data_IF_670264839010
#
_entry.id   IF_670264839010
#
_cell.length_a   1.000
_cell.length_b   1.000
_cell.length_c   1.000
_cell.angle_alpha   90.00
_cell.angle_beta   90.00
_cell.angle_gamma   90.00
#
_symmetry.space_group_name_H-M   'P 1'
#
loop_
_entity.id
_entity.type
_entity.pdbx_description
1 polymer ?
#
# COMPACT_ATOMS: atom_id res chain seq x y z
N UNK A 1 11.05 26.56 -64.82
CA UNK A 1 10.72 24.66 -64.45
C UNK A 1 11.05 25.12 -63.05
N UNK A 2 10.13 25.43 -61.90
CA UNK A 2 10.16 25.95 -60.79
C UNK A 2 10.49 24.60 -60.11
N UNK A 3 10.93 24.52 -59.00
CA UNK A 3 10.67 23.09 -58.54
C UNK A 3 10.09 23.54 -57.11
N UNK A 4 9.31 22.86 -56.60
CA UNK A 4 8.08 22.94 -55.93
C UNK A 4 8.64 22.42 -54.74
N UNK A 5 8.89 22.81 -53.36
CA UNK A 5 9.17 22.10 -52.26
C UNK A 5 7.74 22.18 -51.43
N UNK A 6 7.98 20.99 -50.94
CA UNK A 6 6.62 20.35 -50.33
C UNK A 6 6.26 20.71 -48.43
N UNK A 7 5.81 21.36 -48.10
CA UNK A 7 5.71 21.65 -46.43
C UNK A 7 4.87 21.24 -45.95
N UNK A 8 5.39 19.99 -44.85
CA UNK A 8 4.75 18.99 -44.47
C UNK A 8 3.99 19.85 -42.79
N UNK A 9 3.07 20.28 -42.54
CA UNK A 9 2.58 20.96 -41.68
C UNK A 9 2.43 20.09 -40.72
N UNK A 10 2.86 20.40 -39.28
CA UNK A 10 2.63 19.16 -38.27
C UNK A 10 1.45 19.70 -37.00
N UNK A 11 0.31 18.88 -37.33
CA UNK A 11 -0.59 19.37 -36.16
C UNK A 11 -0.27 18.77 -34.81
N UNK A 12 -0.02 19.98 -33.90
CA UNK A 12 0.18 19.77 -32.64
C UNK A 12 -1.34 19.22 -31.81
N UNK A 13 -0.94 18.14 -31.45
CA UNK A 13 -2.54 17.62 -30.44
C UNK A 13 -2.51 18.27 -29.48
N UNK A 14 -3.74 19.22 -29.15
CA UNK A 14 -4.15 19.76 -27.72
C UNK A 14 -4.53 18.71 -26.85
N UNK A 15 -3.74 18.70 -25.43
CA UNK A 15 -4.04 17.91 -24.79
C UNK A 15 -5.30 18.15 -24.20
N UNK A 16 -6.20 16.90 -23.32
CA UNK A 16 -7.18 17.53 -22.85
C UNK A 16 -7.62 18.07 -21.82
N UNK A 17 -8.50 18.95 -21.60
CA UNK A 17 -8.24 20.07 -20.57
C UNK A 17 -9.37 18.88 -19.11
N UNK A 18 -8.18 19.11 -18.28
CA UNK A 18 -9.37 18.88 -16.97
C UNK A 18 -10.63 19.50 -16.40
N UNK A 19 -11.89 18.45 -16.59
CA UNK A 19 -12.99 18.47 -15.81
C UNK A 19 -12.76 19.06 -14.73
N UNK A 20 -12.76 19.91 -14.06
CA UNK A 20 -13.04 20.34 -12.80
C UNK A 20 -14.59 19.57 -12.13
N UNK A 21 -14.30 18.31 -11.89
CA UNK A 21 -15.76 17.67 -11.49
C UNK A 21 -15.98 18.22 -9.70
N UNK A 22 -16.93 18.60 -9.94
CA UNK A 22 -17.36 19.48 -8.39
C UNK A 22 -17.21 18.29 -7.06
N UNK A 23 -16.63 18.72 -6.08
CA UNK A 23 -16.07 18.08 -5.08
C UNK A 23 -17.63 17.08 -4.72
N UNK A 24 -17.62 16.27 -4.04
CA UNK A 24 -18.64 15.51 -3.82
C UNK A 24 -18.36 15.32 -2.00
N UNK A 25 -19.17 15.72 -1.44
CA UNK A 25 -19.28 15.81 -0.29
C UNK A 25 -18.49 14.42 0.76
N UNK A 26 -17.57 14.75 1.28
CA UNK A 26 -16.56 13.24 1.73
C UNK A 26 -17.19 13.24 3.40
N UNK A 27 -17.57 12.46 3.79
CA UNK A 27 -17.96 12.06 5.22
C UNK A 27 -16.85 10.75 6.04
N UNK A 28 -15.66 11.34 6.62
CA UNK A 28 -14.49 10.38 7.63
C UNK A 28 -15.17 9.37 8.34
N UNK A 29 -14.96 7.95 7.82
CA UNK A 29 -15.48 6.94 8.84
C UNK A 29 -14.52 6.41 9.40
N UNK A 30 -15.07 6.18 10.83
CA UNK A 30 -13.48 6.06 11.92
C UNK A 30 -12.29 7.04 12.62
N UNK A 31 -11.80 6.17 13.36
CA UNK A 31 -10.63 7.60 14.14
C UNK A 31 -9.65 7.08 13.46
N UNK A 32 -9.28 5.86 13.32
CA UNK A 32 -7.86 5.03 13.00
C UNK A 32 -7.49 4.97 11.71
N UNK A 33 -6.44 4.97 11.05
CA UNK A 33 -5.99 4.95 9.37
C UNK A 33 -6.18 3.29 9.91
N UNK A 34 -6.72 2.99 8.38
CA UNK A 34 -6.26 1.77 7.58
C UNK A 34 -5.63 1.18 6.86
N UNK A 35 -4.98 0.23 6.81
CA UNK A 35 -4.03 -0.27 5.90
C UNK A 35 -4.42 -0.91 5.21
N UNK A 36 -4.22 -1.26 3.43
CA UNK A 36 -4.53 -1.35 2.28
C UNK A 36 -3.20 -1.85 1.41
N UNK A 37 -3.58 -2.70 0.25
CA UNK A 37 -3.15 -2.75 -0.69
C UNK A 37 -3.15 -2.21 -2.06
N UNK A 38 -2.92 -1.30 -2.93
CA UNK A 38 -2.86 -0.67 -3.90
C UNK A 38 -2.92 -1.91 -5.03
N UNK A 39 -4.17 -2.18 -5.44
CA UNK A 39 -4.54 -3.24 -6.16
C UNK A 39 -4.33 -2.73 -8.04
N UNK A 40 -5.03 -1.71 -8.18
CA UNK A 40 -5.27 -1.07 -9.05
C UNK A 40 -4.56 0.30 -9.17
N UNK A 41 -3.54 0.59 -9.88
CA UNK A 41 -3.41 2.83 -10.21
C UNK A 41 -3.35 2.55 -11.63
N UNK A 42 -3.92 4.13 -11.90
CA UNK A 42 -3.68 4.35 -13.52
C UNK A 42 -3.35 5.62 -14.09
N UNK A 43 -2.14 6.29 -12.43
CA UNK A 43 -1.50 7.55 -12.87
C UNK A 43 -2.17 8.50 -11.29
N UNK A 44 -3.23 8.22 -11.70
CA UNK A 44 -3.69 9.85 -11.20
C UNK A 44 -4.96 9.27 -10.04
N UNK A 45 -5.34 7.55 -10.35
CA UNK A 45 -5.94 7.33 -9.11
C UNK A 45 -6.29 6.04 -9.23
N UNK A 46 -6.75 4.98 -8.34
CA UNK A 46 -6.49 3.80 -8.42
C UNK A 46 -7.68 3.46 -7.51
N UNK A 47 -7.26 2.26 -7.03
CA UNK A 47 -7.45 0.73 -5.95
C UNK A 47 -7.18 0.51 -4.96
N UNK A 48 -7.38 0.66 -3.50
CA UNK A 48 -7.18 -0.16 -2.64
C UNK A 48 -7.78 -1.16 -1.68
N UNK A 49 -7.35 -2.95 -2.05
CA UNK A 49 -7.60 -3.42 -1.09
C UNK A 49 -7.42 -3.25 0.43
N UNK A 50 -8.44 -3.15 1.37
CA UNK A 50 -8.18 -3.29 2.96
C UNK A 50 -7.43 -4.67 2.98
N UNK A 51 -6.65 -4.54 4.22
CA UNK A 51 -6.44 -5.56 4.52
C UNK A 51 -6.77 -6.16 5.96
N UNK A 52 -7.92 -5.32 6.39
CA UNK A 52 -9.09 -5.55 7.37
C UNK A 52 -10.13 -4.63 7.08
N UNK A 53 -11.30 -5.62 7.17
CA UNK A 53 -12.53 -5.12 6.86
C UNK A 53 -12.74 -4.22 7.19
N UNK A 54 -13.77 -3.24 6.48
CA UNK A 54 -14.30 -2.16 6.83
C UNK A 54 -15.60 -2.46 7.17
N UNK A 55 -16.22 -1.68 8.30
CA UNK A 55 -17.18 -1.98 8.51
C UNK A 55 -18.26 -0.71 8.14
N UNK A 56 -18.82 -1.04 7.20
CA UNK A 56 -19.77 0.37 6.83
C UNK A 56 -20.58 -0.11 5.65
N UNK A 57 -21.88 0.43 5.84
CA UNK A 57 -22.87 0.14 4.87
C UNK A 57 -22.06 0.16 3.20
N UNK A 58 -20.94 1.17 2.68
CA UNK A 58 -21.15 1.37 1.71
C UNK A 58 -19.42 0.69 1.13
N UNK A 59 -19.38 -0.84 2.10
CA UNK A 59 -18.23 -1.19 1.77
C UNK A 59 -19.07 -2.51 0.71
N UNK A 60 -20.31 -2.86 0.39
CA UNK A 60 -20.67 -3.55 -0.21
C UNK A 60 -20.35 -3.15 -1.64
N UNK A 61 -19.81 -2.00 -1.88
CA UNK A 61 -19.55 -1.06 -3.50
C UNK A 61 -18.55 -1.75 -3.86
N UNK A 62 -18.28 -2.13 -4.95
CA UNK A 62 -16.62 -2.06 -5.77
C UNK A 62 -15.88 -3.03 -5.24
N UNK A 63 -16.72 -4.10 -4.51
CA UNK A 63 -15.99 -4.94 -3.66
C UNK A 63 -15.20 -4.68 -2.77
N UNK A 64 -15.84 -3.93 -1.92
CA UNK A 64 -15.34 -3.74 -1.08
C UNK A 64 -13.76 -2.64 -0.91
N UNK A 65 -13.38 -2.59 -2.40
CA UNK A 65 -12.19 -1.40 -2.17
C UNK A 65 -12.99 -0.11 -1.94
N UNK A 66 -11.26 0.52 -1.96
CA UNK A 66 -11.58 2.09 -1.35
C UNK A 66 -10.86 2.51 -2.59
N UNK A 67 -11.32 3.62 -2.84
CA UNK A 67 -11.45 4.44 -3.85
C UNK A 67 -9.56 5.71 -3.83
N UNK A 68 -8.57 5.53 -3.93
CA UNK A 68 -7.70 6.44 -3.79
C UNK A 68 -7.59 7.39 -5.18
N UNK A 69 -7.69 8.81 -5.17
CA UNK A 69 -7.36 9.56 -5.79
C UNK A 69 -5.74 10.70 -5.70
N UNK A 70 -5.17 10.91 -6.36
CA UNK A 70 -3.61 11.66 -6.16
C UNK A 70 -3.73 12.59 -4.93
N UNK A 71 -4.46 13.44 -5.32
CA UNK A 71 -4.70 14.57 -4.29
C UNK A 71 -4.51 13.65 -3.08
N UNK A 72 -5.08 12.61 -2.77
CA UNK A 72 -4.94 12.49 -0.93
C UNK A 72 -3.84 11.67 -0.76
N UNK A 73 -2.87 11.72 -1.60
CA UNK A 73 -1.46 10.73 -1.39
C UNK A 73 -0.72 12.22 -1.09
N UNK A 74 -0.32 11.53 0.55
CA UNK A 74 0.31 13.24 1.03
C UNK A 74 2.10 12.50 1.31
N UNK A 75 2.84 13.50 1.03
CA UNK A 75 4.19 13.04 1.71
C UNK A 75 4.06 12.44 3.31
N UNK A 76 5.41 11.85 3.29
CA UNK A 76 5.24 11.50 5.11
C UNK A 76 5.79 12.68 5.74
N UNK A 77 6.66 12.43 6.57
CA UNK A 77 6.95 13.00 8.17
C UNK A 77 7.39 14.75 7.54
N UNK A 78 7.97 14.74 6.51
CA UNK A 78 8.56 15.78 6.05
C UNK A 78 7.65 16.86 4.76
N UNK A 79 7.20 17.34 5.32
CA UNK A 79 6.33 18.27 4.29
C UNK A 79 7.00 18.98 3.09
N UNK A 80 7.87 19.12 3.31
CA UNK A 80 9.07 19.95 1.79
C UNK A 80 9.35 18.35 0.78
N UNK A 81 9.12 17.43 1.51
CA UNK A 81 9.97 16.19 0.23
C UNK A 81 8.40 15.89 -0.55
N UNK A 82 8.87 16.02 -2.07
CA UNK A 82 7.20 15.60 -2.92
C UNK A 82 6.82 14.14 -2.52
N UNK A 83 5.77 13.99 -2.80
CA UNK A 83 4.60 13.04 -2.43
C UNK A 83 5.11 11.88 -3.56
N UNK A 84 5.14 10.52 -2.48
CA UNK A 84 5.77 9.40 -2.89
C UNK A 84 4.73 8.94 -4.41
N UNK A 85 5.67 8.46 -4.83
CA UNK A 85 4.82 7.68 -6.81
C UNK A 85 4.53 6.59 -6.30
N UNK A 86 2.99 6.47 -6.04
CA UNK A 86 2.11 5.21 -5.97
C UNK A 86 2.37 4.76 -7.46
N UNK A 87 2.38 2.92 -6.96
CA UNK A 87 2.20 1.79 -8.13
C UNK A 87 1.44 0.76 -7.26
N UNK A 88 1.14 -0.17 -8.33
CA UNK A 88 0.03 -1.28 -7.88
C UNK A 88 1.48 -2.36 -7.13
N UNK A 89 0.70 -3.13 -6.02
CA UNK A 89 1.43 -3.91 -5.22
C UNK A 89 2.47 -2.89 -4.32
N UNK A 90 1.56 -1.77 -3.78
CA UNK A 90 2.26 -0.69 -2.52
C UNK A 90 1.27 -0.86 -1.37
N UNK A 91 2.25 -0.90 -0.13
CA UNK A 91 1.19 -0.86 1.18
C UNK A 91 1.14 0.76 1.46
N UNK A 92 -0.28 1.07 1.84
CA UNK A 92 -0.89 1.59 2.09
C UNK A 92 -1.58 2.22 3.40
N UNK A 93 -1.27 3.22 4.29
CA UNK A 93 -2.54 3.46 5.50
C UNK A 93 -2.99 4.79 5.01
N UNK A 94 -4.18 4.81 4.78
CA UNK A 94 -5.32 5.88 5.08
C UNK A 94 -6.23 6.08 5.93
N UNK A 95 -6.86 7.41 5.95
CA UNK A 95 -8.15 7.24 6.79
C UNK A 95 -9.47 6.94 5.55
N UNK A 96 -10.34 6.56 6.08
CA UNK A 96 -11.59 6.20 5.39
C UNK A 96 -12.46 7.58 5.11
N UNK A 97 -12.94 7.55 4.06
CA UNK A 97 -14.42 8.47 3.87
C UNK A 97 -15.13 7.51 3.05
N UNK A 98 -16.36 7.93 3.46
CA UNK A 98 -17.85 7.74 2.26
C UNK A 98 -18.31 8.88 1.75
N UNK A 99 -18.84 8.71 0.33
CA UNK A 99 -19.64 9.66 -0.50
C UNK A 99 -20.50 9.18 -1.38
N UNK A 100 -20.86 9.75 -2.26
CA UNK A 100 -22.29 9.60 -2.73
C UNK A 100 -21.74 7.98 -3.76
N UNK A 101 -20.63 7.52 -3.92
CA UNK A 101 -20.30 6.71 -4.92
C UNK A 101 -19.39 5.58 -4.44
N UNK A 102 -18.73 5.63 -2.45
CA UNK A 102 -18.17 4.85 -2.24
C UNK A 102 -17.59 5.33 -1.16
N UNK A 103 -16.82 4.34 -0.70
CA UNK A 103 -15.51 4.41 0.25
C UNK A 103 -14.22 4.84 -0.44
N UNK A 104 -13.61 6.02 -0.03
CA UNK A 104 -12.57 6.55 -0.48
C UNK A 104 -11.12 6.54 0.39
N UNK A 105 -10.16 6.87 0.22
CA UNK A 105 -9.18 7.11 0.62
C UNK A 105 -8.54 8.45 0.96
N UNK A 106 -8.31 9.09 1.95
CA UNK A 106 -7.90 10.47 2.33
C UNK A 106 -6.71 10.51 3.43
N UNK A 107 -5.86 11.45 3.02
CA UNK A 107 -4.30 11.18 3.94
C UNK A 107 -3.63 10.00 3.44
N UNK A 108 -3.47 9.61 2.66
CA UNK A 108 -2.71 8.34 2.14
C UNK A 108 -1.42 8.09 2.12
N UNK A 109 -0.79 7.45 3.07
CA UNK A 109 0.71 7.87 3.27
C UNK A 109 1.16 6.09 2.50
N UNK A 110 2.00 6.65 1.95
CA UNK A 110 2.94 5.16 1.03
C UNK A 110 3.56 4.37 2.01
N UNK A 111 3.79 3.29 2.69
CA UNK A 111 4.48 3.30 3.28
C UNK A 111 6.04 2.00 3.31
N UNK A 112 7.07 2.55 3.65
CA UNK A 112 8.39 2.07 3.05
C UNK A 112 8.35 0.66 3.37
N UNK A 113 9.50 -0.14 2.85
CA UNK A 113 9.67 -1.53 2.95
C UNK A 113 10.70 -1.87 2.76
N UNK A 114 11.04 -3.09 3.53
CA UNK A 114 12.41 -3.37 3.79
C UNK A 114 12.31 -5.11 3.57
N UNK A 115 13.59 -5.38 3.08
CA UNK A 115 13.04 -6.89 2.85
C UNK A 115 14.68 -7.59 3.37
N UNK A 116 14.21 -9.31 4.34
CA UNK A 116 15.52 -9.76 5.22
C UNK A 116 14.82 -11.12 4.72
N UNK A 117 15.66 -11.86 4.96
CA UNK A 117 16.35 -13.12 4.83
C UNK A 117 16.51 -14.19 5.95
N UNK A 118 15.09 -14.81 6.65
CA UNK A 118 16.03 -15.55 8.33
C UNK A 118 16.16 -16.87 7.96
N UNK A 119 16.63 -17.74 8.52
CA UNK A 119 16.82 -19.21 8.85
C UNK A 119 14.92 -19.86 9.07
N UNK A 120 15.00 -20.72 8.44
CA UNK A 120 13.51 -21.20 8.71
C UNK A 120 13.26 -21.56 10.35
N UNK A 121 14.75 -21.91 11.01
CA UNK A 121 14.05 -22.19 12.15
C UNK A 121 13.88 -20.88 13.25
N UNK A 122 14.69 -19.86 12.84
CA UNK A 122 14.48 -18.16 13.91
C UNK A 122 13.11 -18.47 13.10
N UNK A 123 12.47 -18.24 11.95
CA UNK A 123 11.11 -17.93 11.33
C UNK A 123 10.35 -18.67 11.84
N UNK A 124 10.44 -19.88 12.09
CA UNK A 124 9.13 -20.32 12.70
C UNK A 124 9.44 -20.34 14.72
N UNK A 125 10.17 -19.94 15.22
CA UNK A 125 10.40 -19.37 16.76
C UNK A 125 9.53 -17.97 16.56
N UNK A 126 9.95 -17.14 15.94
CA UNK A 126 8.88 -15.80 15.66
C UNK A 126 7.96 -15.63 15.30
N UNK A 127 7.45 -16.63 14.19
CA UNK A 127 6.05 -15.95 13.63
C UNK A 127 5.50 -17.34 14.11
N UNK A 128 4.70 -16.87 15.48
CA UNK A 128 3.58 -17.92 15.84
C UNK A 128 1.87 -17.67 15.94
N UNK A 129 2.04 -16.45 15.19
CA UNK A 129 0.50 -16.12 15.15
C UNK A 129 -0.20 -16.33 13.76
N UNK A 130 -1.07 -16.39 14.01
CA UNK A 130 -2.00 -17.41 12.52
C UNK A 130 -1.66 -15.77 11.01
N UNK A 131 -1.09 -16.88 10.13
CA UNK A 131 -1.39 -15.29 8.95
C UNK A 131 -2.87 -15.59 8.42
N UNK A 132 -2.68 -14.95 7.20
CA UNK A 132 -3.71 -14.87 6.52
C UNK A 132 -3.17 -14.63 4.74
N UNK A 133 -4.05 -14.81 3.75
CA UNK A 133 -3.52 -14.65 2.72
C UNK A 133 -4.59 -13.58 1.83
N UNK A 134 -4.13 -13.66 0.76
CA UNK A 134 -4.92 -12.14 -0.26
C UNK A 134 -4.73 -12.89 -1.73
N UNK A 135 -5.50 -12.86 -2.40
CA UNK A 135 -5.54 -12.82 -3.84
C UNK A 135 -4.51 -12.26 -4.50
N UNK A 136 -4.32 -11.00 -4.18
CA UNK A 136 -3.54 -10.16 -4.48
C UNK A 136 -1.90 -10.00 -4.03
N UNK A 137 -1.80 -10.95 -3.24
CA UNK A 137 -0.09 -11.55 -2.42
C UNK A 137 0.25 -13.06 -2.82
N UNK A 138 0.02 -13.45 -3.80
CA UNK A 138 0.21 -14.12 -4.60
C UNK A 138 1.89 -15.33 -3.80
N UNK A 139 1.61 -16.64 -3.96
CA UNK A 139 2.87 -17.29 -3.23
C UNK A 139 3.47 -16.59 -1.79
N UNK A 140 2.67 -15.73 -1.01
CA UNK A 140 3.12 -15.69 0.05
C UNK A 140 1.96 -15.48 1.34
N UNK A 141 1.75 -15.24 2.74
CA UNK A 141 0.91 -14.83 3.59
C UNK A 141 1.81 -13.90 4.28
N UNK A 142 0.53 -13.29 4.93
CA UNK A 142 1.21 -12.12 5.72
C UNK A 142 0.32 -12.11 7.45
N UNK A 143 0.94 -11.52 8.21
CA UNK A 143 0.46 -11.65 9.93
C UNK A 143 -0.46 -10.47 10.63
N UNK A 144 -1.64 -10.12 10.28
CA UNK A 144 -2.32 -9.02 10.77
C UNK A 144 -2.05 -9.41 12.48
N UNK A 145 -1.90 -10.12 12.98
CA UNK A 145 -1.33 -9.60 14.25
C UNK A 145 0.17 -8.57 14.49
N UNK A 146 0.67 -9.41 13.80
CA UNK A 146 2.22 -8.62 13.35
C UNK A 146 1.62 -6.86 13.47
N UNK A 147 1.12 -6.69 12.55
CA UNK A 147 0.60 -5.36 12.24
C UNK A 147 0.02 -4.68 13.66
N UNK A 148 -0.40 -5.03 14.49
CA UNK A 148 -1.36 -4.22 15.12
C UNK A 148 -0.20 -4.53 16.27
N UNK A 149 0.65 -5.06 16.41
CA UNK A 149 1.66 -5.12 17.62
C UNK A 149 2.47 -4.08 17.44
N UNK A 150 3.15 -4.17 16.36
CA UNK A 150 4.26 -3.63 15.70
C UNK A 150 4.68 -2.30 14.68
N UNK A 151 2.92 -2.03 14.49
CA UNK A 151 3.06 -0.87 13.42
C UNK A 151 3.47 -1.90 11.82
N UNK A 152 3.80 -2.70 11.45
CA UNK A 152 4.34 -3.27 10.37
C UNK A 152 3.50 -4.45 9.73
N UNK A 153 3.31 -4.11 8.45
CA UNK A 153 2.58 -5.11 7.57
C UNK A 153 3.92 -6.23 7.33
N UNK A 154 4.09 -7.76 8.27
CA UNK A 154 5.46 -8.41 7.87
C UNK A 154 4.63 -9.44 6.70
N UNK A 155 5.13 -9.90 5.50
CA UNK A 155 4.66 -10.95 4.45
C UNK A 155 5.85 -11.72 4.42
N UNK A 156 5.64 -13.10 4.30
CA UNK A 156 6.37 -14.12 4.28
C UNK A 156 6.38 -15.16 3.10
N UNK A 157 7.00 -14.66 2.37
CA UNK A 157 6.66 -15.57 0.86
C UNK A 157 6.83 -17.10 1.08
N UNK A 158 5.94 -18.11 0.69
CA UNK A 158 5.93 -19.52 0.58
C UNK A 158 7.29 -20.50 -0.39
N UNK A 159 7.65 -19.36 -0.99
CA UNK A 159 9.28 -20.27 -1.92
C UNK A 159 9.73 -21.45 -1.23
N UNK A 160 10.35 -22.41 -2.40
CA UNK A 160 11.65 -23.39 -1.72
C UNK A 160 12.70 -23.03 -1.68
N UNK A 161 13.12 -22.33 -0.84
CA UNK A 161 13.87 -21.40 -1.03
C UNK A 161 15.00 -21.98 0.66
N UNK A 162 16.53 -22.70 0.98
CA UNK A 162 16.82 -22.80 2.22
C UNK A 162 16.78 -21.48 3.06
N UNK A 163 16.34 -20.14 2.89
CA UNK A 163 15.82 -19.68 3.90
C UNK A 163 14.57 -18.99 3.29
N UNK A 164 13.75 -18.15 4.32
CA UNK A 164 12.73 -17.64 4.66
C UNK A 164 12.83 -16.09 4.03
N UNK A 165 12.45 -15.63 2.93
CA UNK A 165 12.10 -14.07 2.74
C UNK A 165 10.96 -13.46 3.55
N UNK A 166 11.44 -11.98 3.70
CA UNK A 166 10.09 -11.61 4.51
C UNK A 166 10.03 -10.22 4.26
N UNK A 167 8.90 -9.46 3.75
CA UNK A 167 8.85 -8.09 3.54
C UNK A 167 8.33 -7.49 4.72
N UNK A 168 8.77 -6.33 5.35
CA UNK A 168 7.72 -6.08 6.04
C UNK A 168 7.38 -4.51 5.80
N UNK A 169 6.29 -3.97 5.63
CA UNK A 169 6.14 -2.37 5.55
C UNK A 169 5.70 -1.54 6.58
N UNK A 170 6.17 -0.76 6.80
CA UNK A 170 6.25 0.48 8.19
C UNK A 170 6.61 1.76 8.13
N UNK A 171 6.44 2.15 8.91
CA UNK A 171 7.47 3.59 8.94
C UNK A 171 8.92 3.33 9.00
N UNK A 172 10.33 3.80 8.85
CA UNK A 172 11.20 3.83 8.77
C UNK A 172 11.59 2.96 9.90
N UNK A 173 11.22 4.03 11.25
CA UNK A 173 11.74 3.47 12.39
C UNK A 173 10.98 2.28 13.10
N UNK A 174 9.35 2.07 12.98
CA UNK A 174 8.85 0.65 13.15
C UNK A 174 9.57 -0.56 12.25
N UNK A 175 10.27 0.12 11.18
CA UNK A 175 10.92 -1.15 10.34
C UNK A 175 12.00 -1.58 10.66
N UNK A 176 13.09 -0.84 11.39
CA UNK A 176 14.22 -1.31 12.09
C UNK A 176 13.88 -1.66 13.51
N UNK A 177 12.62 -1.38 14.33
CA UNK A 177 12.73 -2.25 15.37
C UNK A 177 12.04 -3.45 15.18
N UNK A 178 11.24 -3.54 14.30
CA UNK A 178 10.76 -5.12 13.72
C UNK A 178 11.59 -6.07 13.10
N UNK A 179 12.60 -5.52 12.27
CA UNK A 179 13.64 -6.31 11.79
C UNK A 179 14.82 -6.61 12.92
N UNK A 180 15.00 -5.29 14.05
CA UNK A 180 15.93 -6.33 15.00
C UNK A 180 15.18 -7.52 15.70
N UNK A 181 14.27 -6.99 15.86
CA UNK A 181 13.03 -8.34 16.82
C UNK A 181 13.27 -9.48 16.56
N UNK A 182 13.01 -9.59 14.54
CA UNK A 182 12.67 -10.98 14.25
C UNK A 182 14.28 -11.55 14.28
N UNK A 183 15.23 -10.72 14.01
CA UNK A 183 16.78 -11.54 13.93
C UNK A 183 17.59 -11.68 14.80
N UNK A 184 16.90 -11.03 15.90
CA UNK A 184 17.32 -11.50 17.24
C UNK A 184 17.22 -12.46 17.85
N UNK A 185 17.68 -13.76 18.19
CA UNK A 185 17.63 -15.16 18.57
C UNK A 185 16.83 -14.34 19.90
N UNK A 186 16.11 -15.51 20.85
CA UNK A 186 15.70 -15.52 22.35
C UNK A 186 16.65 -16.17 22.69
N UNK A 187 17.09 -15.15 23.59
CA UNK A 187 18.25 -15.71 24.33
C UNK A 187 17.52 -16.49 25.34
N UNK A 188 18.71 -18.14 24.73
CA UNK A 188 18.57 -19.00 25.78
C UNK A 188 18.81 -18.76 27.21
N UNK A 189 18.09 -18.37 28.46
CA UNK A 189 17.74 -17.70 29.54
C UNK A 189 17.77 -19.28 30.14
N UNK A 190 18.91 -19.53 30.69
CA UNK A 190 19.27 -20.87 31.92
C UNK A 190 18.90 -22.07 30.57
N UNK A 191 20.16 -22.67 30.71
CA UNK A 191 21.10 -23.74 31.53
C UNK A 191 22.16 -23.52 31.63
#
# INVERSE_FOLDING_TARGET
>A
KEEAKEEAKAEEKAAPEKEEGEEKPRTRIGQGRCVGLVVEWKGYMGWIEPLAKISHEQAKRHGGRVYLNQSDVVSGTDADSPAPRIKEGKIVDFFVYSDADGLGAEECRVRSVLRLTLPHGLTSQKLKDSPRWSEHLSDSEYYPAYEREHSVLLRKYSWPLPFVVLELWGSPDALVEAAIALSTPEDSKNC
#
